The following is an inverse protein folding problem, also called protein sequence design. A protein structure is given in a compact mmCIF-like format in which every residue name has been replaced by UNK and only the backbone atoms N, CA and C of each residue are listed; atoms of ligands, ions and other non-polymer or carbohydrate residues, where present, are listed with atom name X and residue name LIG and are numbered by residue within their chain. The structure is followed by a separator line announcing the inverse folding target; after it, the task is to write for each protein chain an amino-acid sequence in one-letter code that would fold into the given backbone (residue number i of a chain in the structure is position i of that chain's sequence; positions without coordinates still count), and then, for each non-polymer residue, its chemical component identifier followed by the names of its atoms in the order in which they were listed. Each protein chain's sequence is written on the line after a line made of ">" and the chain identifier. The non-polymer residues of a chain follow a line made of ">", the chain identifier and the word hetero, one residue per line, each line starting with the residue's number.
data_IF_929444939009
#
_entry.id   IF_929444939009
#
_cell.length_a   1.000
_cell.length_b   1.000
_cell.length_c   1.000
_cell.angle_alpha   90.00
_cell.angle_beta   90.00
_cell.angle_gamma   90.00
#
_symmetry.space_group_name_H-M   'P 1'
#
loop_
_entity.id
_entity.type
_entity.pdbx_description
1 polymer ?
#
# COMPACT_ATOMS: atom_id res chain seq x y z
N UNK A 1 -13.84 12.54 -20.55
CA UNK A 1 -13.58 12.12 -18.97
C UNK A 1 -13.91 10.69 -19.35
N UNK A 2 -13.52 10.58 -17.76
CA UNK A 2 -13.26 8.86 -17.96
C UNK A 2 -14.74 8.26 -17.38
N UNK A 3 -14.74 7.07 -17.13
CA UNK A 3 -15.80 6.25 -16.41
C UNK A 3 -16.42 6.08 -15.36
N UNK A 4 -17.16 6.76 -14.64
CA UNK A 4 -17.30 6.40 -13.11
C UNK A 4 -17.58 5.35 -12.74
N UNK A 5 -16.93 4.41 -11.84
CA UNK A 5 -17.28 2.97 -11.43
C UNK A 5 -17.48 2.94 -10.19
N UNK A 6 -18.40 1.58 -9.92
CA UNK A 6 -18.81 1.57 -8.43
C UNK A 6 -18.01 1.86 -7.14
N UNK A 7 -17.87 2.50 -6.34
CA UNK A 7 -17.39 2.25 -5.15
C UNK A 7 -17.02 1.20 -5.00
N UNK A 8 -15.58 1.10 -4.50
CA UNK A 8 -15.34 -0.51 -3.41
C UNK A 8 -15.87 -1.46 -2.77
N UNK A 9 -17.07 -0.59 -2.18
CA UNK A 9 -18.09 -1.10 -1.02
C UNK A 9 -19.08 -1.64 -1.99
N UNK A 10 -19.78 -0.94 -3.21
CA UNK A 10 -20.51 -1.37 -3.95
C UNK A 10 -19.97 -2.61 -4.67
N UNK A 11 -19.16 -2.44 -5.09
CA UNK A 11 -18.25 -3.47 -6.08
C UNK A 11 -18.47 -4.75 -4.90
N UNK A 12 -17.95 -4.80 -3.87
CA UNK A 12 -18.06 -6.01 -2.93
C UNK A 12 -19.06 -6.78 -2.95
N UNK A 13 -20.27 -5.59 -2.80
CA UNK A 13 -21.63 -6.63 -2.88
C UNK A 13 -22.06 -7.31 -3.43
N UNK A 14 -21.40 -7.38 -4.66
CA UNK A 14 -21.33 -8.32 -5.51
C UNK A 14 -20.97 -10.19 -4.84
N UNK A 15 -19.93 -10.15 -4.21
CA UNK A 15 -19.13 -10.93 -4.19
C UNK A 15 -18.60 -11.69 -5.12
N UNK A 16 -17.84 -11.31 -6.19
CA UNK A 16 -17.62 -11.66 -7.38
C UNK A 16 -15.98 -10.91 -7.84
N UNK A 17 -15.68 -11.75 -7.42
CA UNK A 17 -13.55 -11.12 -7.40
C UNK A 17 -13.26 -11.30 -8.93
N UNK A 18 -14.19 -11.82 -9.76
CA UNK A 18 -14.17 -11.62 -11.81
C UNK A 18 -15.06 -10.23 -11.62
N UNK A 19 -15.95 -9.69 -11.26
CA UNK A 19 -16.21 -8.56 -11.85
C UNK A 19 -15.18 -7.36 -10.89
N UNK A 20 -14.68 -7.25 -9.90
CA UNK A 20 -13.51 -6.70 -9.53
C UNK A 20 -12.01 -6.59 -10.65
N UNK A 21 -11.90 -8.14 -10.55
CA UNK A 21 -11.12 -8.11 -11.93
C UNK A 21 -11.27 -7.50 -13.08
N UNK A 22 -12.04 -7.36 -13.71
CA UNK A 22 -12.72 -7.10 -15.11
C UNK A 22 -12.63 -4.90 -14.43
N UNK A 23 -13.31 -4.33 -13.21
CA UNK A 23 -12.97 -3.19 -12.93
C UNK A 23 -11.84 -2.97 -13.17
N UNK A 24 -10.83 -3.55 -12.23
CA UNK A 24 -9.35 -3.05 -12.52
C UNK A 24 -8.89 -3.30 -13.61
N UNK A 25 -9.19 -3.87 -14.70
CA UNK A 25 -8.93 -3.92 -16.20
C UNK A 25 -9.29 -2.64 -16.74
N UNK A 26 -10.40 -1.87 -16.73
CA UNK A 26 -11.22 -1.13 -17.14
C UNK A 26 -10.11 0.07 -16.99
N UNK A 27 -10.25 0.40 -15.14
CA UNK A 27 -9.33 1.27 -14.93
C UNK A 27 -7.98 1.38 -15.27
N UNK A 28 -7.34 0.45 -15.45
CA UNK A 28 -6.43 0.49 -15.58
C UNK A 28 -5.98 0.43 -17.00
N UNK A 29 -6.43 0.56 -17.80
CA UNK A 29 -6.43 1.04 -18.96
C UNK A 29 -6.76 2.42 -19.36
N UNK A 30 -7.70 3.14 -19.07
CA UNK A 30 -7.66 4.48 -19.05
C UNK A 30 -6.79 5.32 -18.03
N UNK A 31 -6.14 4.61 -17.13
CA UNK A 31 -4.86 5.45 -16.53
C UNK A 31 -3.72 5.18 -17.32
N UNK A 32 -3.82 4.14 -18.11
CA UNK A 32 -3.13 3.80 -19.29
C UNK A 32 -2.96 5.10 -20.60
N UNK A 33 -4.27 5.43 -20.40
CA UNK A 33 -4.50 6.13 -21.48
C UNK A 33 -4.19 8.25 -21.39
N UNK A 34 -4.22 7.98 -19.35
CA UNK A 34 -3.99 9.37 -19.12
C UNK A 34 -2.13 9.13 -19.02
N UNK A 35 -1.62 8.23 -19.79
CA UNK A 35 -0.11 8.16 -18.72
C UNK A 35 0.81 7.87 -17.58
N UNK A 36 -0.35 7.51 -16.68
CA UNK A 36 -0.48 6.77 -15.95
C UNK A 36 0.54 5.37 -15.73
N UNK A 37 1.64 5.54 -14.71
CA UNK A 37 2.54 4.04 -14.66
C UNK A 37 2.07 2.95 -13.41
N UNK A 38 1.50 4.02 -12.51
CA UNK A 38 0.92 3.29 -11.34
C UNK A 38 -0.09 3.71 -10.62
N UNK A 39 -1.14 3.07 -10.26
CA UNK A 39 -2.70 3.44 -10.32
C UNK A 39 -2.60 3.20 -7.96
N UNK A 40 -2.38 3.94 -7.66
CA UNK A 40 -2.87 4.15 -6.26
C UNK A 40 -4.29 3.21 -5.78
N UNK A 41 -4.64 2.13 -6.21
CA UNK A 41 -5.67 1.56 -5.69
C UNK A 41 -4.95 0.10 -6.08
N UNK A 42 -6.08 -0.84 -5.25
CA UNK A 42 -7.04 -0.84 -4.11
C UNK A 42 -6.44 -0.59 -2.55
N UNK A 43 -7.27 0.21 -2.06
CA UNK A 43 -7.67 0.23 -0.32
C UNK A 43 -8.03 -1.09 -0.05
N UNK A 44 -6.87 -1.97 0.84
CA UNK A 44 -7.31 -2.83 0.93
C UNK A 44 -7.28 -2.56 2.69
N UNK A 45 -7.96 -1.27 3.42
CA UNK A 45 -7.76 -1.63 4.94
C UNK A 45 -9.71 -2.71 4.68
N UNK A 46 -9.99 -2.54 6.09
CA UNK A 46 -11.01 -3.21 6.38
C UNK A 46 -12.27 -2.54 7.03
N UNK A 47 -13.72 -1.94 6.32
CA UNK A 47 -14.64 -1.31 6.83
C UNK A 47 -14.88 -1.67 8.11
N UNK A 48 -14.63 -1.50 9.23
CA UNK A 48 -14.60 -1.16 10.55
C UNK A 48 -15.60 -0.47 11.32
N UNK A 49 -15.85 1.05 11.02
CA UNK A 49 -16.56 1.76 11.41
C UNK A 49 -17.43 2.73 10.35
N UNK A 50 -19.06 2.63 10.57
CA UNK A 50 -19.58 3.14 9.43
C UNK A 50 -19.05 4.62 9.19
N UNK A 51 -19.01 5.72 9.99
CA UNK A 51 -18.56 7.01 10.05
C UNK A 51 -16.86 7.07 9.72
N UNK A 52 -16.32 6.42 9.51
CA UNK A 52 -15.31 6.17 8.74
C UNK A 52 -14.94 7.50 7.33
N UNK A 53 -14.42 8.29 7.31
CA UNK A 53 -14.33 9.32 5.96
C UNK A 53 -14.27 8.33 4.89
N UNK A 54 -13.44 7.30 4.76
CA UNK A 54 -13.24 6.63 3.59
C UNK A 54 -13.52 5.05 3.48
N UNK A 55 -14.75 5.10 4.01
CA UNK A 55 -15.80 3.66 4.08
C UNK A 55 -16.30 3.75 2.78
N UNK A 56 -16.41 4.09 1.64
CA UNK A 56 -16.49 3.90 0.41
C UNK A 56 -15.52 3.83 -0.68
N UNK A 57 -14.36 3.86 -0.17
CA UNK A 57 -12.92 3.56 -0.94
C UNK A 57 -12.33 1.68 -0.39
N UNK A 58 -13.04 1.44 0.81
CA UNK A 58 -12.79 -0.24 1.26
C UNK A 58 -13.88 -0.52 0.94
N UNK A 59 -13.41 -2.10 0.86
CA UNK A 59 -14.34 -3.12 0.24
C UNK A 59 -15.46 -3.67 1.25
N UNK A 60 -15.03 -4.42 2.32
CA UNK A 60 -15.74 -5.38 2.93
C UNK A 60 -15.17 -4.91 4.38
N UNK A 61 -16.14 -5.65 5.33
CA UNK A 61 -15.46 -5.88 6.60
C UNK A 61 -14.73 -7.25 7.08
N UNK A 62 -15.01 -8.17 6.17
CA UNK A 62 -14.56 -9.50 6.19
C UNK A 62 -12.83 -9.66 5.09
N UNK A 63 -12.02 -10.05 6.08
CA UNK A 63 -10.55 -9.83 5.75
C UNK A 63 -10.46 -10.55 4.19
N UNK A 64 -10.99 -11.94 4.50
CA UNK A 64 -10.86 -12.58 3.44
C UNK A 64 -11.35 -12.35 1.60
N UNK A 65 -12.83 -11.73 2.21
CA UNK A 65 -13.19 -11.48 0.79
C UNK A 65 -12.85 -9.73 0.45
N UNK A 66 -12.64 -9.24 1.46
CA UNK A 66 -11.48 -7.72 1.14
C UNK A 66 -9.97 -8.24 0.54
N UNK A 67 -9.25 -9.68 0.67
CA UNK A 67 -7.96 -9.81 0.15
C UNK A 67 -8.01 -10.37 -1.27
N UNK A 68 -9.27 -11.22 -1.33
CA UNK A 68 -10.33 -11.71 -2.54
C UNK A 68 -10.00 -10.55 -3.88
N UNK A 69 -11.33 -9.69 -3.30
CA UNK A 69 -11.53 -8.95 -4.22
C UNK A 69 -10.19 -7.79 -4.15
N UNK A 70 -9.55 -7.41 -3.52
CA UNK A 70 -8.39 -6.54 -3.94
C UNK A 70 -7.54 -7.50 -4.76
N UNK A 71 -6.81 -8.36 -4.53
CA UNK A 71 -6.28 -9.60 -5.40
C UNK A 71 -6.58 -9.58 -6.86
N UNK A 72 -7.81 -9.35 -6.96
CA UNK A 72 -8.26 -9.72 -8.54
C UNK A 72 -8.19 -8.34 -8.72
N UNK A 73 -8.85 -7.03 -7.91
CA UNK A 73 -8.58 -5.86 -8.90
C UNK A 73 -7.51 -5.80 -9.50
N UNK A 74 -6.22 -5.80 -8.48
CA UNK A 74 -4.67 -5.65 -8.82
C UNK A 74 -4.13 -5.89 -10.44
N UNK A 75 -4.67 -7.76 -10.43
CA UNK A 75 -4.45 -8.64 -11.32
C UNK A 75 -5.11 -8.22 -12.46
N UNK A 76 -6.44 -7.33 -12.53
CA UNK A 76 -7.09 -6.49 -13.28
C UNK A 76 -6.42 -5.21 -14.30
N UNK A 77 -5.96 -4.37 -12.82
CA UNK A 77 -5.05 -2.92 -13.42
C UNK A 77 -3.85 -3.80 -13.94
N UNK A 78 -3.08 -4.79 -13.49
CA UNK A 78 -1.57 -4.80 -14.05
C UNK A 78 -1.95 -5.49 -15.17
N UNK A 79 -3.09 -5.88 -15.84
CA UNK A 79 -2.89 -6.62 -17.03
C UNK A 79 -3.23 -6.31 -18.45
N UNK A 80 -3.79 -4.29 -17.77
CA UNK A 80 -3.33 -3.38 -18.61
C UNK A 80 -1.92 -2.79 -19.16
N UNK A 81 -0.68 -2.65 -18.05
CA UNK A 81 0.20 -2.59 -18.15
C UNK A 81 0.70 -1.33 -17.17
N UNK A 82 -0.44 -1.14 -16.39
CA UNK A 82 -0.46 -0.25 -14.99
C UNK A 82 0.24 -1.26 -13.84
N UNK A 83 0.85 -0.26 -13.06
CA UNK A 83 1.33 -1.19 -11.64
C UNK A 83 0.20 -0.62 -10.93
N UNK A 84 -0.74 -1.74 -10.03
CA UNK A 84 -1.20 -2.02 -8.92
C UNK A 84 -0.41 -1.54 -7.88
N UNK A 85 -1.29 -0.28 -6.71
CA UNK A 85 -0.39 0.02 -5.33
C UNK A 85 -1.59 -0.68 -4.65
N UNK A 86 -1.23 -1.76 -3.64
CA UNK A 86 -2.08 -1.79 -2.52
C UNK A 86 -1.88 -1.12 -1.23
N UNK A 87 -3.04 -0.58 -0.68
CA UNK A 87 -3.02 0.34 0.37
C UNK A 87 -3.74 0.39 1.17
N UNK A 88 -4.14 1.08 2.17
CA UNK A 88 -2.56 2.30 2.75
C UNK A 88 -2.60 1.20 4.11
N UNK A 89 -1.16 0.21 4.21
CA UNK A 89 -1.23 -0.73 5.09
C UNK A 89 -0.38 0.35 6.45
N UNK A 90 -0.94 0.10 7.56
CA UNK A 90 -2.56 -0.89 7.92
C UNK A 90 -3.05 -0.51 8.93
N UNK A 91 -3.98 -0.93 9.13
CA UNK A 91 -5.00 -0.32 10.23
C UNK A 91 -5.90 0.89 10.00
N UNK A 92 -6.22 1.42 8.80
CA UNK A 92 -6.60 3.09 8.71
C UNK A 92 -7.88 2.92 8.71
N UNK A 93 -8.56 2.83 9.72
CA UNK A 93 -9.97 2.82 10.20
C UNK A 93 -10.67 4.36 10.85
N UNK A 94 -9.84 5.29 10.95
CA UNK A 94 -10.20 6.72 11.06
C UNK A 94 -9.46 7.72 10.45
N UNK A 95 -9.82 8.69 9.76
CA UNK A 95 -9.75 9.70 9.27
C UNK A 95 -8.99 11.14 10.17
N UNK A 96 -9.52 11.22 11.45
CA UNK A 96 -9.75 11.76 12.28
C UNK A 96 -8.26 12.04 12.81
N UNK A 97 -7.22 12.74 12.94
CA UNK A 97 -5.55 13.04 13.20
C UNK A 97 -5.08 11.85 12.52
N UNK A 98 -5.51 11.23 11.05
CA UNK A 98 -4.78 10.43 11.05
C UNK A 98 -3.29 10.14 10.74
N UNK A 99 -2.14 11.57 10.83
CA UNK A 99 -1.24 11.55 10.76
C UNK A 99 -0.38 11.08 11.68
N UNK A 100 -1.04 11.76 12.86
CA UNK A 100 -0.94 11.45 14.71
C UNK A 100 -1.42 10.38 15.27
N UNK A 101 -2.82 10.06 14.94
CA UNK A 101 -3.18 8.52 15.56
C UNK A 101 -2.28 7.90 15.80
N UNK A 102 -1.78 7.15 17.07
CA UNK A 102 -1.91 6.19 17.78
C UNK A 102 -3.15 4.79 17.63
N UNK A 103 -2.91 3.78 16.55
CA UNK A 103 -3.73 2.59 16.68
C UNK A 103 -3.36 1.78 17.48
N UNK A 104 -4.55 1.70 18.53
CA UNK A 104 -3.73 0.37 19.51
C UNK A 104 -4.44 -1.03 18.99
N UNK A 105 -4.28 -1.89 18.57
CA UNK A 105 -4.60 -3.60 18.25
C UNK A 105 -3.74 -4.22 18.95
N UNK A 106 -4.45 -5.41 19.55
CA UNK A 106 -3.61 -6.56 19.60
C UNK A 106 -2.37 -7.29 18.94
N UNK A 107 -1.99 -8.22 19.38
CA UNK A 107 -0.90 -8.83 18.28
C UNK A 107 -2.35 -9.98 17.62
N UNK A 108 -3.07 -10.37 18.45
CA UNK A 108 -3.87 -11.81 17.91
C UNK A 108 -5.22 -11.08 16.74
N UNK A 109 -5.90 -9.88 17.50
CA UNK A 109 -6.20 -9.21 16.24
C UNK A 109 -5.63 -8.51 14.83
N UNK A 110 -4.40 -8.31 15.17
CA UNK A 110 -3.49 -7.62 14.17
C UNK A 110 -3.77 -8.77 13.12
N UNK A 111 -2.99 -10.05 13.39
CA UNK A 111 -2.45 -11.07 12.89
C UNK A 111 -3.72 -11.93 12.07
N UNK A 112 -4.62 -12.00 13.09
CA UNK A 112 -5.58 -12.62 12.28
C UNK A 112 -6.77 -11.70 11.39
N UNK A 113 -6.81 -10.88 11.71
CA UNK A 113 -7.82 -9.79 11.32
C UNK A 113 -7.74 -8.72 10.56
N UNK A 114 -6.45 -7.98 10.85
CA UNK A 114 -6.08 -6.81 9.75
C UNK A 114 -4.66 -7.23 8.32
N UNK A 115 -4.18 -7.77 9.03
CA UNK A 115 -3.12 -8.49 8.34
C UNK A 115 -3.52 -9.36 7.15
N UNK A 116 -4.44 -10.00 7.02
CA UNK A 116 -4.38 -11.69 6.20
C UNK A 116 -5.08 -10.54 4.77
N UNK A 117 -6.07 -9.76 4.75
CA UNK A 117 -6.25 -9.20 3.69
C UNK A 117 -4.86 -8.94 2.58
N UNK A 118 -4.36 -7.82 3.42
CA UNK A 118 -3.38 -7.34 2.90
C UNK A 118 -2.10 -8.58 2.33
N UNK A 119 -1.74 -10.03 3.16
CA UNK A 119 -1.16 -10.78 3.10
C UNK A 119 -1.42 -11.54 1.10
N UNK A 120 -3.26 -11.66 1.06
CA UNK A 120 -4.10 -11.84 0.11
C UNK A 120 -3.50 -11.45 -1.01
N UNK A 121 -3.89 -10.08 -0.79
CA UNK A 121 -3.57 -8.74 -1.55
C UNK A 121 -2.11 -9.13 -2.37
N UNK A 122 -0.50 -9.27 -1.51
CA UNK A 122 0.46 -8.86 -1.68
C UNK A 122 0.62 -10.12 -2.21
N UNK A 123 0.29 -11.42 -2.04
CA UNK A 123 0.93 -12.73 -2.48
C UNK A 123 -0.22 -13.44 -3.65
N UNK A 124 -1.50 -12.99 -4.04
CA UNK A 124 -2.38 -13.37 -5.24
C UNK A 124 -2.24 -12.43 -6.31
N UNK A 125 -2.33 -11.08 -5.59
CA UNK A 125 -2.40 -9.86 -6.74
C UNK A 125 -1.29 -9.28 -7.09
N UNK A 126 -0.24 -9.89 -6.32
CA UNK A 126 1.51 -9.09 -6.72
C UNK A 126 1.35 -7.88 -6.97
N UNK A 127 0.89 -6.69 -6.21
CA UNK A 127 1.11 -5.59 -6.55
C UNK A 127 2.29 -4.82 -7.33
N UNK A 128 2.82 -3.88 -7.32
CA UNK A 128 4.08 -3.38 -8.15
C UNK A 128 4.58 -2.38 -7.19
N UNK A 129 3.48 -2.10 -6.12
CA UNK A 129 4.04 -1.44 -5.15
C UNK A 129 2.90 -1.54 -3.78
N UNK A 130 3.36 -1.29 -2.42
CA UNK A 130 2.70 -1.17 -1.18
C UNK A 130 2.84 0.28 -0.92
N UNK A 131 1.09 1.03 -0.48
CA UNK A 131 1.23 1.95 0.27
C UNK A 131 1.66 2.28 1.71
N UNK A 132 2.50 2.75 2.54
CA UNK A 132 2.31 2.48 3.54
C UNK A 132 1.44 3.93 4.60
N UNK A 133 0.96 3.58 5.41
CA UNK A 133 0.15 4.65 5.83
C UNK A 133 0.37 5.47 7.25
N UNK A 134 0.59 7.22 6.95
CA UNK A 134 0.79 7.94 8.02
C UNK A 134 -0.07 7.27 9.24
N UNK A 135 0.39 7.72 10.38
CA UNK A 135 0.43 7.52 12.25
C UNK A 135 1.02 6.43 12.64
N UNK A 136 0.41 6.09 13.47
CA UNK A 136 1.50 4.63 14.41
C UNK A 136 0.74 3.86 14.65
N UNK A 137 1.20 2.43 14.84
CA UNK A 137 0.83 1.08 15.09
C UNK A 137 1.16 0.66 16.55
N UNK A 138 0.47 0.38 17.67
CA UNK A 138 1.38 0.08 18.87
C UNK A 138 2.06 0.85 19.13
N UNK A 139 2.36 2.08 19.12
CA UNK A 139 3.66 3.31 19.64
C UNK A 139 4.60 3.37 18.53
N UNK A 140 4.09 2.35 17.04
CA UNK A 140 5.57 2.74 16.61
C UNK A 140 5.11 2.97 15.29
N UNK A 141 5.74 4.15 14.65
CA UNK A 141 5.58 4.85 13.66
C UNK A 141 5.43 3.58 12.23
N UNK A 142 4.44 3.76 11.07
CA UNK A 142 4.19 2.51 10.54
C UNK A 142 5.37 2.71 9.44
N UNK A 143 5.68 3.97 8.70
CA UNK A 143 6.66 4.05 7.75
C UNK A 143 7.80 3.94 8.87
N UNK A 144 7.75 3.25 9.99
CA UNK A 144 9.47 3.60 10.81
C UNK A 144 9.50 1.84 10.72
N UNK A 145 8.47 1.00 10.72
CA UNK A 145 8.07 0.01 11.31
C UNK A 145 8.72 -1.37 10.62
N UNK A 146 9.91 -1.72 11.09
CA UNK A 146 11.06 -2.54 10.22
C UNK A 146 10.22 -4.36 10.16
N UNK A 147 9.63 -4.67 11.47
CA UNK A 147 8.67 -5.36 11.45
C UNK A 147 7.70 -5.82 10.66
N UNK A 148 6.98 -4.71 10.16
CA UNK A 148 5.86 -4.67 9.52
C UNK A 148 6.29 -4.81 8.18
N UNK A 149 7.59 -4.08 7.62
CA UNK A 149 7.67 -3.24 6.35
C UNK A 149 8.55 -4.38 5.67
N UNK A 150 9.65 -4.47 6.93
CA UNK A 150 10.38 -5.64 6.45
C UNK A 150 10.31 -7.27 6.47
N UNK A 151 9.88 -7.67 7.82
CA UNK A 151 10.27 -8.69 8.30
C UNK A 151 9.08 -9.58 7.94
N UNK A 152 8.01 -8.97 8.05
CA UNK A 152 6.49 -9.43 7.63
C UNK A 152 6.42 -9.05 5.92
N UNK A 153 6.28 -7.85 5.53
CA UNK A 153 5.92 -7.87 4.30
C UNK A 153 6.76 -8.04 3.03
N UNK A 154 8.07 -7.77 3.08
CA UNK A 154 8.95 -8.63 2.50
C UNK A 154 9.28 -10.15 2.70
N UNK A 155 9.64 -10.26 4.07
CA UNK A 155 10.08 -12.03 4.67
C UNK A 155 9.07 -12.76 4.52
N UNK A 156 8.13 -12.21 5.25
CA UNK A 156 6.61 -13.54 5.44
C UNK A 156 5.85 -13.70 4.13
N UNK A 157 5.93 -12.68 3.38
CA UNK A 157 5.04 -12.37 2.27
C UNK A 157 5.63 -12.37 0.97
N UNK A 158 6.51 -12.44 1.20
CA UNK A 158 7.51 -12.28 -0.24
C UNK A 158 7.20 -11.20 -1.29
N UNK A 159 7.11 -10.04 -0.86
CA UNK A 159 7.11 -8.98 -1.73
C UNK A 159 8.50 -8.40 -2.07
N UNK A 160 8.10 -8.05 -3.74
CA UNK A 160 9.19 -7.56 -4.28
C UNK A 160 9.30 -6.51 -4.59
N UNK A 161 7.80 -5.98 -4.58
CA UNK A 161 7.83 -4.36 -5.13
C UNK A 161 8.34 -3.16 -4.46
N UNK A 162 7.93 -1.94 -4.53
CA UNK A 162 8.41 -1.11 -4.29
C UNK A 162 7.43 -0.52 -2.69
N UNK A 163 8.00 0.04 -1.41
CA UNK A 163 6.96 0.15 -0.70
C UNK A 163 7.03 2.54 -0.85
N UNK A 164 6.09 2.64 -1.16
CA UNK A 164 5.30 4.21 -0.98
C UNK A 164 5.08 4.52 0.28
N UNK A 165 5.73 6.22 0.98
CA UNK A 165 4.99 6.38 1.62
C UNK A 165 4.32 7.39 1.56
N UNK A 166 2.69 7.58 2.37
CA UNK A 166 1.77 7.88 2.16
C UNK A 166 2.32 9.94 2.26
N UNK A 167 1.75 10.55 1.65
CA UNK A 167 2.71 12.46 1.45
C UNK A 167 1.96 12.70 3.17
N UNK A 168 2.80 12.85 3.66
CA UNK A 168 3.02 13.53 5.43
C UNK A 168 3.42 12.06 6.17
N UNK A 169 3.46 11.43 5.81
CA UNK A 169 3.86 10.19 6.72
C UNK A 169 5.50 10.30 7.08
N UNK A 170 6.03 10.02 6.51
CA UNK A 170 7.77 10.65 6.64
C UNK A 170 7.82 11.86 7.62
N UNK A 171 8.97 11.10 9.07
CA UNK A 171 9.10 12.31 9.73
C UNK A 171 10.34 11.97 9.93
N UNK A 172 11.15 11.10 10.11
CA UNK A 172 12.78 11.12 9.74
C UNK A 172 12.84 9.94 8.50
N UNK A 173 13.72 10.49 7.93
CA UNK A 173 13.73 10.22 6.39
C UNK A 173 14.32 8.83 6.58
N UNK A 174 15.79 9.11 7.48
CA UNK A 174 16.63 7.98 7.58
C UNK A 174 16.27 6.76 8.20
N UNK A 175 14.93 6.97 9.44
CA UNK A 175 14.66 5.56 9.85
C UNK A 175 13.45 5.06 8.93
N UNK A 176 12.74 5.97 8.10
CA UNK A 176 11.81 5.44 7.11
C UNK A 176 12.73 4.52 5.76
N UNK A 177 13.29 4.89 5.50
CA UNK A 177 14.18 3.85 4.58
C UNK A 177 14.84 2.79 5.21
N UNK A 178 15.78 3.10 6.19
CA UNK A 178 16.28 2.07 6.99
C UNK A 178 14.87 0.91 7.31
N UNK A 179 13.70 1.12 7.33
CA UNK A 179 12.45 0.40 7.37
C UNK A 179 12.45 -0.58 6.70
N UNK A 180 11.99 -0.04 5.09
CA UNK A 180 11.98 -0.83 4.51
C UNK A 180 11.44 -0.10 3.41
N UNK A 181 10.92 1.59 2.94
CA UNK A 181 10.47 2.37 2.61
C UNK A 181 11.45 2.58 1.39
N UNK A 182 10.91 2.66 0.21
CA UNK A 182 11.73 2.85 -1.00
C UNK A 182 11.11 4.30 -1.41
N UNK A 183 10.33 4.99 -1.48
CA UNK A 183 10.15 6.31 -1.77
C UNK A 183 9.74 6.74 -0.73
N UNK A 184 9.92 8.17 -0.50
CA UNK A 184 9.45 9.13 0.71
C UNK A 184 9.71 10.25 0.12
N UNK A 185 8.08 10.74 0.06
CA UNK A 185 8.74 12.61 0.05
C UNK A 185 9.10 13.34 1.33
N UNK A 186 10.42 13.19 0.48
CA UNK A 186 11.28 14.19 2.61
C UNK A 186 12.30 15.22 1.45
N UNK A 187 12.90 16.07 2.18
CA UNK A 187 14.22 16.68 1.72
C UNK A 187 15.67 15.90 1.14
N UNK A 188 16.14 15.50 0.02
CA UNK A 188 17.24 14.86 -0.39
C UNK A 188 18.39 14.94 0.33
N UNK A 189 18.43 16.44 0.91
CA UNK A 189 19.40 16.71 1.46
C UNK A 189 19.33 15.85 2.77
N UNK A 190 18.18 15.74 3.98
CA UNK A 190 18.79 15.30 5.00
C UNK A 190 19.23 13.68 5.02
N UNK A 191 18.76 13.06 3.42
CA UNK A 191 19.13 11.98 3.39
C UNK A 191 20.81 11.48 2.94
N UNK A 192 21.06 12.91 1.72
CA UNK A 192 22.74 12.65 2.24
C UNK A 192 23.02 12.64 3.55
N UNK A 193 22.79 13.83 4.21
CA UNK A 193 23.88 14.10 5.62
C UNK A 193 23.49 12.94 6.78
N UNK A 194 22.14 11.87 6.61
CA UNK A 194 22.46 10.95 7.14
C UNK A 194 23.51 9.85 7.05
N UNK A 195 23.59 9.67 5.51
CA UNK A 195 24.33 8.50 4.87
C UNK A 195 26.28 9.29 5.62
N UNK A 196 26.38 10.49 5.16
CA UNK A 196 27.91 10.89 5.52
C UNK A 196 28.15 10.58 7.02
N UNK A 197 26.87 10.94 7.63
CA UNK A 197 26.68 10.69 9.06
C UNK A 197 27.05 9.35 9.60
N UNK A 198 26.61 8.52 8.88
CA UNK A 198 26.45 6.84 9.17
C UNK A 198 25.36 6.86 10.13
N UNK A 199 24.67 7.59 10.13
CA UNK A 199 23.00 7.14 10.57
C UNK A 199 22.11 6.58 9.80
N UNK A 200 22.50 6.35 8.71
CA UNK A 200 21.68 5.56 7.41
C UNK A 200 22.75 4.90 6.36
N UNK A 201 22.56 3.44 6.63
CA UNK A 201 23.37 2.64 5.74
C UNK A 201 23.51 2.91 4.25
N UNK A 202 24.19 2.99 3.58
CA UNK A 202 24.11 3.33 2.03
C UNK A 202 23.48 2.46 1.06
N UNK A 203 23.57 1.17 1.99
CA UNK A 203 22.94 -0.06 1.21
C UNK A 203 21.30 -0.01 0.92
N UNK A 204 20.89 0.82 2.27
CA UNK A 204 19.15 0.92 2.30
C UNK A 204 18.58 1.83 1.36
N UNK A 205 19.82 2.95 0.88
CA UNK A 205 19.58 3.89 0.05
C UNK A 205 19.32 3.23 -1.59
N UNK A 206 20.58 2.46 -1.92
CA UNK A 206 20.95 1.64 -3.12
C UNK A 206 19.64 0.93 -3.39
N UNK A 207 18.95 0.19 -2.42
CA UNK A 207 18.14 -0.77 -2.20
C UNK A 207 16.65 -0.41 -2.50
N UNK A 208 16.01 0.89 -1.78
CA UNK A 208 15.62 1.83 -2.43
C UNK A 208 15.46 2.24 -3.81
N UNK A 209 16.65 2.51 -4.03
CA UNK A 209 16.56 3.26 -5.58
C UNK A 209 16.25 2.15 -6.68
N UNK A 210 16.78 1.16 -6.54
CA UNK A 210 16.60 -0.22 -7.20
C UNK A 210 15.42 -1.00 -7.02
N UNK A 211 14.58 -0.57 -6.19
CA UNK A 211 13.07 -0.95 -6.15
C UNK A 211 12.53 -0.45 -6.77
N UNK A 212 12.71 1.51 -6.64
CA UNK A 212 11.98 2.54 -7.74
C UNK A 212 12.26 2.24 -9.06
N UNK A 213 13.24 2.11 -9.61
CA UNK A 213 13.71 1.86 -11.34
C UNK A 213 13.09 0.72 -11.73
N UNK A 214 12.99 -0.89 -11.20
CA UNK A 214 12.65 -1.84 -11.48
C UNK A 214 10.85 -1.84 -11.45
N UNK A 215 9.71 -0.99 -10.86
CA UNK A 215 8.82 -0.90 -11.19
C UNK A 215 8.58 0.25 -12.19
N UNK A 216 9.70 1.06 -12.47
CA UNK A 216 9.32 2.17 -13.67
C UNK A 216 9.99 1.48 -15.16
N UNK A 217 10.77 0.56 -14.99
CA UNK A 217 10.96 -0.26 -16.08
C UNK A 217 10.15 -1.36 -16.47
N UNK A 218 9.92 -1.82 -15.19
CA UNK A 218 8.30 -2.83 -15.63
C UNK A 218 7.05 -1.85 -16.51
N UNK A 219 7.10 -0.90 -16.06
CA UNK A 219 6.27 0.15 -16.68
C UNK A 219 6.10 0.52 -18.26
N UNK A 220 7.04 0.13 -18.72
CA UNK A 220 7.53 0.87 -20.03
C UNK A 220 7.76 0.31 -21.15
N UNK A 221 7.27 -1.47 -21.21
CA UNK A 221 6.56 -2.01 -21.89
C UNK A 221 5.35 -2.11 -22.15
#
# INVERSE_FOLDING_TARGET
>A
GGVCFPSACAAAASFDPEAARRMGAALGREARCCGAQLLDLPDVNLKRGPLSGRSADTWAEDPCLTGALAAAFLQGVQSAGVGGCAGRLAVVNQETDRRTLNRRVDERTLQELYLPAFETAVRDGQPRAVVCSAGQLNGTRICEDTALLTDTLRGAWGFAGAVLAEPGAVQDPARTLAAGVDFAPADAGRLVDAVQSGALDESALNRAASNIIRILSASST
#
